data_IF_003000323161
#
_entry.id   IF_003000323161
#
_cell.length_a   1.000
_cell.length_b   1.000
_cell.length_c   1.000
_cell.angle_alpha   90.00
_cell.angle_beta   90.00
_cell.angle_gamma   90.00
#
_symmetry.space_group_name_H-M   'P 1'
#
loop_
_entity.id
_entity.type
_entity.pdbx_description
1 polymer ?
#
# COMPACT_ATOMS: atom_id res chain seq x y z
N UNK A 1 -19.54 -30.12 46.24
CA UNK A 1 -20.33 -28.65 45.57
C UNK A 1 -19.16 -28.24 44.70
N UNK A 2 -19.21 -28.06 43.58
CA UNK A 2 -17.52 -27.81 42.31
C UNK A 2 -17.85 -26.01 42.47
N UNK A 3 -16.82 -25.68 42.79
CA UNK A 3 -16.86 -24.03 42.55
C UNK A 3 -16.51 -23.66 41.15
N UNK A 4 -17.64 -22.97 40.70
CA UNK A 4 -17.72 -22.30 39.36
C UNK A 4 -16.17 -21.85 39.13
N UNK A 5 -15.70 -22.14 38.32
CA UNK A 5 -14.49 -21.54 37.88
C UNK A 5 -14.94 -20.30 37.65
N UNK A 6 -14.48 -18.93 37.90
CA UNK A 6 -14.64 -17.81 37.31
C UNK A 6 -14.02 -17.76 35.65
N UNK A 7 -15.34 -17.80 34.49
CA UNK A 7 -14.61 -17.33 33.52
C UNK A 7 -13.87 -16.61 32.82
N UNK A 8 -12.71 -16.89 32.96
CA UNK A 8 -11.38 -16.38 32.23
C UNK A 8 -12.14 -15.76 31.14
N UNK A 9 -11.71 -14.33 31.27
CA UNK A 9 -12.77 -13.13 30.28
C UNK A 9 -11.14 -13.13 29.59
N UNK A 10 -11.13 -13.61 28.29
CA UNK A 10 -10.01 -13.61 27.48
C UNK A 10 -9.98 -12.14 26.92
N UNK A 11 -9.13 -11.13 26.83
CA UNK A 11 -9.07 -10.06 26.55
C UNK A 11 -8.94 -10.06 24.31
N UNK A 12 -8.84 -11.42 24.06
CA UNK A 12 -9.50 -11.79 22.50
C UNK A 12 -10.41 -10.92 21.83
N UNK A 13 -11.43 -10.49 22.32
CA UNK A 13 -12.43 -9.84 22.47
C UNK A 13 -11.69 -8.46 22.12
N UNK A 14 -11.25 -7.69 22.82
CA UNK A 14 -10.91 -6.14 23.19
C UNK A 14 -9.96 -5.62 22.34
N UNK A 15 -8.71 -6.60 22.37
CA UNK A 15 -8.11 -6.64 20.96
C UNK A 15 -8.36 -6.79 19.38
N UNK A 16 -9.62 -7.48 19.08
CA UNK A 16 -10.51 -7.82 17.83
C UNK A 16 -10.69 -6.35 17.51
N UNK A 17 -11.60 -5.42 19.00
CA UNK A 17 -12.07 -4.51 18.62
C UNK A 17 -11.32 -3.21 18.12
N UNK A 18 -9.78 -3.17 19.12
CA UNK A 18 -9.02 -2.28 18.55
C UNK A 18 -8.59 -2.22 17.25
N UNK A 19 -8.14 -3.69 17.03
CA UNK A 19 -7.86 -3.89 15.98
C UNK A 19 -8.59 -3.44 14.26
N UNK A 20 -10.09 -3.95 14.51
CA UNK A 20 -11.31 -3.19 13.72
C UNK A 20 -10.83 -1.60 13.68
N UNK A 21 -10.96 -0.88 14.98
CA UNK A 21 -10.85 0.09 14.58
C UNK A 21 -9.69 0.95 14.17
N UNK A 22 -8.30 0.14 14.55
CA UNK A 22 -7.74 0.83 13.40
C UNK A 22 -7.45 0.65 12.04
N UNK A 23 -8.24 0.03 11.36
CA UNK A 23 -8.10 -0.45 10.30
C UNK A 23 -9.68 0.51 9.72
N UNK A 24 -10.24 0.88 10.62
CA UNK A 24 -11.60 1.79 10.12
C UNK A 24 -10.81 2.72 9.93
N UNK A 25 -10.20 3.58 11.02
CA UNK A 25 -9.78 4.84 11.06
C UNK A 25 -9.49 5.89 9.96
N UNK A 26 -9.20 5.41 8.64
CA UNK A 26 -8.63 6.16 7.49
C UNK A 26 -10.50 6.16 6.73
N UNK A 27 -11.03 5.44 7.08
CA UNK A 27 -12.19 5.89 6.11
C UNK A 27 -13.37 6.49 6.89
N UNK A 28 -13.21 7.14 8.16
CA UNK A 28 -13.98 7.54 9.19
C UNK A 28 -14.70 9.29 9.18
N UNK A 29 -13.47 9.50 8.56
CA UNK A 29 -13.44 11.24 7.65
C UNK A 29 -14.40 11.16 6.74
N UNK A 30 -14.91 10.30 5.64
CA UNK A 30 -15.34 9.96 4.64
C UNK A 30 -17.04 10.23 4.36
N UNK A 31 -17.57 11.36 5.21
CA UNK A 31 -19.06 11.93 5.25
C UNK A 31 -19.22 13.34 4.13
N UNK A 32 -18.62 13.60 3.61
CA UNK A 32 -18.88 14.72 2.36
C UNK A 32 -18.00 14.17 0.76
N UNK A 33 -19.17 14.00 0.63
CA UNK A 33 -19.63 13.48 -1.05
C UNK A 33 -18.38 13.76 -2.11
N UNK A 34 -17.00 13.75 -1.84
CA UNK A 34 -16.13 13.80 -2.91
C UNK A 34 -14.70 13.74 -2.44
N UNK A 35 -14.65 12.56 -2.19
CA UNK A 35 -13.56 12.21 -0.97
C UNK A 35 -12.67 11.46 -1.78
N UNK A 36 -11.44 11.58 -1.88
CA UNK A 36 -10.45 11.10 -1.88
C UNK A 36 -9.66 10.46 -0.34
N UNK A 37 -9.42 9.67 -0.27
CA UNK A 37 -8.82 9.13 0.93
C UNK A 37 -8.25 10.21 1.88
N UNK A 38 -8.65 10.35 3.08
CA UNK A 38 -8.26 11.43 4.09
C UNK A 38 -6.54 10.96 4.55
N UNK A 39 -5.83 11.73 3.99
CA UNK A 39 -4.26 11.47 3.98
C UNK A 39 -3.45 10.14 3.19
N UNK A 40 -2.64 10.38 2.45
CA UNK A 40 -1.79 9.32 2.34
C UNK A 40 -1.01 8.46 3.37
N UNK A 41 -2.02 7.66 3.64
CA UNK A 41 -1.24 6.65 4.91
C UNK A 41 0.59 6.30 4.24
N UNK A 42 1.16 5.91 4.67
CA UNK A 42 2.43 5.09 4.31
C UNK A 42 2.41 3.76 4.35
N UNK A 43 3.42 3.18 3.32
CA UNK A 43 3.12 1.78 2.81
C UNK A 43 3.19 0.92 3.93
N UNK A 44 4.39 1.58 4.55
CA UNK A 44 4.48 0.65 6.06
C UNK A 44 3.46 0.60 7.57
N UNK A 45 3.04 1.84 7.06
CA UNK A 45 1.38 2.07 8.17
C UNK A 45 0.64 0.88 7.77
N UNK A 46 0.24 0.54 6.40
CA UNK A 46 -0.87 0.00 5.61
C UNK A 46 -0.37 -1.37 6.15
N UNK A 47 1.12 -1.68 5.58
CA UNK A 47 1.67 -3.06 6.10
C UNK A 47 1.51 -3.70 7.54
N UNK A 48 1.56 -2.24 8.48
CA UNK A 48 1.54 -2.88 9.60
C UNK A 48 0.32 -2.86 9.99
N UNK A 49 -0.86 -2.52 9.80
CA UNK A 49 -2.22 -2.97 10.08
C UNK A 49 -2.13 -4.46 9.31
N UNK A 50 -1.95 -4.78 8.25
CA UNK A 50 -2.45 -6.42 7.60
C UNK A 50 -1.68 -7.01 8.49
N UNK A 51 -0.07 -6.90 9.12
CA UNK A 51 0.56 -7.65 10.05
C UNK A 51 -0.72 -7.62 11.38
N UNK A 52 -0.80 -6.83 11.86
CA UNK A 52 -2.02 -6.93 13.22
C UNK A 52 -2.86 -7.61 13.11
N UNK A 53 -3.20 -8.15 11.82
CA UNK A 53 -4.94 -8.16 11.64
C UNK A 53 -4.82 -9.74 11.40
N UNK A 54 -3.66 -10.21 10.69
CA UNK A 54 -3.21 -11.81 11.08
C UNK A 54 -2.41 -12.19 11.80
N UNK A 55 -1.40 -11.15 12.91
CA UNK A 55 -1.50 -11.83 14.06
C UNK A 55 -2.65 -12.26 14.90
N UNK A 56 -3.41 -11.34 14.66
CA UNK A 56 -4.42 -11.13 15.78
C UNK A 56 -5.49 -12.59 15.73
N UNK A 57 -5.73 -12.78 14.41
CA UNK A 57 -6.43 -13.96 13.34
C UNK A 57 -5.62 -15.29 14.34
N UNK A 58 -4.18 -15.49 14.24
CA UNK A 58 -3.60 -16.36 14.71
C UNK A 58 -3.82 -16.84 16.58
N UNK A 59 -3.45 -14.97 16.68
CA UNK A 59 -4.18 -15.58 18.66
C UNK A 59 -5.68 -16.04 18.24
N UNK A 60 -6.43 -15.72 17.95
CA UNK A 60 -7.79 -16.10 18.60
C UNK A 60 -7.71 -17.52 18.27
N UNK A 61 -7.16 -18.26 16.67
CA UNK A 61 -7.20 -19.38 16.83
C UNK A 61 -6.91 -20.59 17.92
N UNK A 62 -5.11 -19.66 18.25
CA UNK A 62 -4.68 -20.80 19.52
C UNK A 62 -5.33 -19.77 21.07
N UNK A 63 -6.39 -19.29 20.81
CA UNK A 63 -7.07 -19.25 22.28
C UNK A 63 -7.57 -20.14 22.78
N UNK A 64 -7.73 -21.10 23.88
CA UNK A 64 -8.34 -21.93 24.30
C UNK A 64 -9.67 -22.18 24.62
N UNK A 65 -10.35 -20.60 24.47
CA UNK A 65 -11.96 -20.76 23.68
C UNK A 65 -12.23 -19.85 22.60
N UNK A 66 -11.77 -20.49 21.23
CA UNK A 66 -11.26 -20.03 19.83
C UNK A 66 -12.96 -20.01 19.90
N UNK A 67 -13.62 -21.35 20.20
CA UNK A 67 -15.41 -21.85 19.11
C UNK A 67 -15.91 -20.80 20.01
N UNK A 68 -15.55 -20.01 20.97
CA UNK A 68 -16.61 -18.83 21.84
C UNK A 68 -16.09 -17.41 21.03
N UNK A 69 -14.58 -17.47 20.37
CA UNK A 69 -14.75 -16.39 20.13
C UNK A 69 -15.01 -16.10 17.88
N UNK A 70 -15.04 -17.09 17.87
CA UNK A 70 -14.88 -17.57 16.53
C UNK A 70 -16.58 -17.06 16.03
N UNK A 71 -17.38 -16.86 16.23
CA UNK A 71 -18.73 -16.57 16.10
C UNK A 71 -19.02 -15.86 14.53
N UNK A 72 -20.16 -15.77 14.36
CA UNK A 72 -20.57 -15.44 12.64
C UNK A 72 -20.52 -14.15 12.98
N UNK A 73 -20.85 -12.98 13.82
CA UNK A 73 -20.37 -11.81 13.95
C UNK A 73 -18.52 -11.35 13.75
N UNK A 74 -18.04 -12.36 14.57
CA UNK A 74 -16.20 -12.02 14.56
C UNK A 74 -15.78 -12.31 13.25
N UNK A 75 -16.14 -13.79 12.45
CA UNK A 75 -15.86 -13.67 10.91
C UNK A 75 -16.11 -12.64 10.51
N UNK A 76 -17.44 -12.18 10.09
CA UNK A 76 -18.05 -11.12 9.54
C UNK A 76 -16.88 -9.59 10.33
N UNK A 77 -16.80 -9.46 11.04
CA UNK A 77 -16.00 -8.06 11.40
C UNK A 77 -14.58 -8.03 10.48
N UNK A 78 -14.14 -9.71 10.54
CA UNK A 78 -12.58 -10.05 10.23
C UNK A 78 -12.63 -9.78 8.67
N UNK A 79 -13.79 -10.26 7.72
CA UNK A 79 -13.52 -10.38 6.68
C UNK A 79 -13.72 -8.60 6.05
N UNK A 80 -14.26 -7.65 6.57
CA UNK A 80 -14.87 -6.47 6.43
C UNK A 80 -13.15 -6.04 6.95
N UNK A 81 -12.18 -5.99 7.51
CA UNK A 81 -11.40 -5.81 8.40
C UNK A 81 -10.43 -5.90 7.17
N UNK A 82 -10.26 -7.32 6.58
CA UNK A 82 -9.56 -7.87 5.15
C UNK A 82 -10.10 -6.64 4.22
N UNK A 83 -11.25 -6.67 3.33
CA UNK A 83 -11.86 -5.88 3.00
C UNK A 83 -11.18 -4.30 2.92
N UNK A 84 -10.82 -3.03 3.92
CA UNK A 84 -10.65 -2.40 3.78
C UNK A 84 -8.86 -2.23 3.80
N UNK A 85 -8.41 -3.77 4.41
CA UNK A 85 -6.96 -3.75 4.23
C UNK A 85 -6.78 -3.59 2.76
N UNK A 86 -7.39 -4.34 2.30
CA UNK A 86 -7.13 -4.43 0.54
C UNK A 86 -7.44 -3.47 -0.25
N UNK A 87 -8.21 -2.52 0.08
CA UNK A 87 -8.36 -1.33 -0.27
C UNK A 87 -7.34 -0.18 -0.08
N UNK A 88 -6.91 -0.27 1.27
CA UNK A 88 -5.47 0.57 1.16
C UNK A 88 -3.96 -0.11 0.44
N UNK A 89 -4.21 -1.14 0.49
CA UNK A 89 -3.05 -2.13 -0.76
C UNK A 89 -3.40 -1.48 -2.08
N UNK A 90 -4.60 -1.35 -2.34
CA UNK A 90 -4.87 -1.19 -3.59
C UNK A 90 -4.56 0.66 -3.84
N UNK A 91 -4.74 1.55 -2.84
CA UNK A 91 -4.42 2.81 -2.88
C UNK A 91 -2.81 2.55 -2.99
N UNK A 92 -1.96 2.41 -2.10
CA UNK A 92 -0.93 2.59 -1.83
C UNK A 92 0.30 1.76 -2.84
N UNK A 93 -0.45 0.92 -3.41
CA UNK A 93 0.22 0.69 -5.37
C UNK A 93 0.12 1.62 -5.75
N UNK A 94 -1.23 2.71 -5.52
CA UNK A 94 -1.62 3.18 -7.27
C UNK A 94 -0.55 4.17 -6.60
N UNK A 95 -0.36 4.64 -5.29
CA UNK A 95 0.83 6.01 -5.43
C UNK A 95 2.37 5.54 -5.30
N UNK A 96 2.88 4.08 -5.05
CA UNK A 96 3.95 3.30 -5.93
C UNK A 96 4.44 3.47 -6.93
N UNK A 97 3.12 2.68 -8.01
CA UNK A 97 3.69 2.40 -9.11
C UNK A 97 3.20 3.51 -10.03
N UNK A 98 3.24 4.91 -9.25
CA UNK A 98 2.85 6.00 -10.40
C UNK A 98 1.45 6.15 -10.71
N UNK A 99 1.23 7.35 -10.76
CA UNK A 99 0.05 7.52 -12.00
C UNK A 99 0.94 7.02 -13.37
N UNK A 100 -0.08 6.09 -14.00
CA UNK A 100 0.88 6.37 -15.37
C UNK A 100 0.86 7.58 -16.39
N UNK A 101 2.00 7.84 -16.66
CA UNK A 101 2.85 9.01 -17.71
C UNK A 101 1.73 9.43 -18.20
N UNK A 102 0.51 10.05 -17.87
CA UNK A 102 -0.43 10.29 -18.79
C UNK A 102 -0.12 11.59 -19.22
N UNK A 103 0.40 10.96 -20.73
CA UNK A 103 1.21 12.26 -21.72
C UNK A 103 1.79 13.86 -20.93
N UNK A 104 2.83 13.35 -20.87
CA UNK A 104 3.74 14.15 -21.07
C UNK A 104 3.42 14.47 -22.69
N UNK A 105 2.75 16.10 -22.52
CA UNK A 105 2.16 16.34 -23.86
C UNK A 105 3.38 16.95 -24.80
N UNK A 106 3.60 16.18 -25.76
CA UNK A 106 5.10 16.80 -26.38
C UNK A 106 5.36 18.12 -26.34
N UNK A 107 6.07 18.65 -25.52
CA UNK A 107 6.06 20.18 -25.88
C UNK A 107 6.26 20.46 -27.17
N UNK A 108 5.63 21.28 -27.70
CA UNK A 108 5.20 21.67 -29.11
C UNK A 108 7.28 22.43 -29.41
N UNK A 109 7.69 20.95 -30.44
CA UNK A 109 9.12 21.70 -30.74
C UNK A 109 9.11 23.24 -31.14
N UNK A 110 9.65 23.71 -30.89
CA UNK A 110 10.07 24.95 -31.37
C UNK A 110 10.23 25.00 -32.57
N UNK A 111 9.60 25.38 -33.68
CA UNK A 111 9.79 25.32 -35.03
C UNK A 111 10.65 26.34 -35.25
N UNK A 112 11.90 26.42 -34.99
CA UNK A 112 12.62 27.20 -35.76
C UNK A 112 11.97 27.58 -37.39
N UNK A 113 11.65 28.37 -37.27
CA UNK A 113 11.06 28.71 -38.70
C UNK A 113 11.45 30.07 -38.64
N UNK A 114 12.31 31.15 -39.32
CA UNK A 114 12.58 32.80 -40.40
C UNK A 114 13.08 32.73 -39.29
N UNK A 115 14.70 33.15 -39.93
CA UNK A 115 14.78 34.35 -40.31
C UNK A 115 16.34 34.14 -41.18
N UNK A 116 16.44 33.69 -42.29
CA UNK A 116 17.92 33.97 -43.89
C UNK A 116 16.94 35.33 -44.72
N UNK A 117 17.57 36.30 -44.21
CA UNK A 117 17.19 37.56 -45.15
C UNK A 117 19.06 38.06 -45.02
N UNK A 118 19.47 38.08 -45.84
CA UNK A 118 20.70 39.00 -46.24
C UNK A 118 20.41 39.97 -47.36
N UNK A 119 20.57 41.17 -47.42
CA UNK A 119 21.94 41.37 -47.75
C UNK A 119 22.46 42.25 -47.28
N UNK A 120 23.69 43.08 -48.14
CA UNK A 120 25.02 43.28 -48.12
C UNK A 120 25.74 44.51 -47.79
N UNK A 121 26.88 44.86 -46.79
CA UNK A 121 27.74 45.50 -47.42
C UNK A 121 28.72 45.70 -46.33
N UNK A 122 29.90 45.83 -46.42
CA UNK A 122 31.29 45.93 -46.01
C UNK A 122 31.44 47.10 -44.86
N UNK A 123 32.09 46.82 -43.66
CA UNK A 123 33.44 48.16 -43.19
C UNK A 123 34.64 46.96 -43.12
N UNK A 124 35.68 47.04 -43.05
CA UNK A 124 36.94 46.39 -41.85
C UNK A 124 36.88 47.49 -40.98
N UNK A 125 37.24 47.32 -39.94
CA UNK A 125 38.00 47.80 -38.84
C UNK A 125 38.95 46.24 -37.76
N UNK A 126 39.93 46.31 -37.88
CA UNK A 126 40.55 45.45 -36.40
C UNK A 126 40.67 46.26 -34.93
N UNK A 127 40.01 45.29 -34.07
CA UNK A 127 40.01 46.48 -32.69
C UNK A 127 40.53 45.07 -31.77
N UNK A 128 41.74 44.82 -32.07
CA UNK A 128 42.10 44.11 -30.54
C UNK A 128 41.57 44.39 -29.35
N UNK A 129 41.18 43.53 -28.60
CA UNK A 129 41.43 43.72 -27.06
C UNK A 129 41.32 41.96 -26.78
N UNK A 130 42.08 42.44 -25.52
CA UNK A 130 42.84 41.18 -24.58
C UNK A 130 41.56 40.16 -24.00
N UNK A 131 42.38 38.89 -23.98
CA UNK A 131 42.13 37.60 -23.68
C UNK A 131 42.00 37.81 -21.94
N UNK A 132 39.98 37.51 -21.80
CA UNK A 132 39.83 37.60 -20.10
C UNK A 132 40.36 35.93 -19.95
N UNK A 133 41.23 35.45 -18.99
CA UNK A 133 40.89 33.88 -18.56
C UNK A 133 39.67 34.05 -18.05
N UNK A 134 39.36 32.49 -18.31
CA UNK A 134 37.90 31.89 -18.24
C UNK A 134 38.21 31.08 -16.82
N UNK A 135 38.12 31.82 -15.98
CA UNK A 135 37.58 31.12 -14.92
C UNK A 135 37.33 29.42 -14.56
N UNK A 136 38.11 28.29 -14.21
CA UNK A 136 37.81 27.01 -14.50
C UNK A 136 36.69 27.52 -13.28
N UNK A 137 35.30 27.45 -13.95
CA UNK A 137 34.19 27.11 -12.92
C UNK A 137 34.31 25.47 -12.49
N UNK A 138 34.21 25.53 -11.07
CA UNK A 138 34.18 24.48 -10.50
C UNK A 138 33.39 23.32 -10.83
N UNK A 139 33.69 22.31 -11.02
CA UNK A 139 32.93 21.17 -10.34
C UNK A 139 31.19 21.62 -10.13
N UNK A 140 30.50 20.55 -11.15
CA UNK A 140 29.52 20.59 -10.47
C UNK A 140 29.39 19.73 -9.70
N UNK A 141 28.89 20.46 -8.32
CA UNK A 141 28.10 19.73 -7.19
C UNK A 141 26.88 18.68 -7.51
N UNK A 142 27.36 17.30 -7.52
CA UNK A 142 26.54 16.77 -7.47
C UNK A 142 25.53 16.82 -6.52
N UNK A 143 23.84 17.35 -7.01
CA UNK A 143 22.87 17.59 -5.72
C UNK A 143 22.73 16.31 -4.98
N UNK A 144 23.34 16.73 -3.74
CA UNK A 144 23.47 16.18 -2.41
C UNK A 144 22.02 15.90 -2.41
N UNK A 145 21.08 15.25 -2.91
CA UNK A 145 20.06 14.58 -2.06
C UNK A 145 20.17 13.83 -0.96
N UNK A 146 19.87 14.45 0.09
CA UNK A 146 20.39 14.05 1.65
C UNK A 146 18.98 12.45 1.34
N UNK A 147 19.18 11.80 0.61
CA UNK A 147 18.63 10.03 0.94
C UNK A 147 18.66 10.02 2.46
N UNK A 148 17.85 10.29 3.07
CA UNK A 148 17.94 9.44 4.50
C UNK A 148 17.99 7.65 3.91
N UNK A 149 18.69 6.93 4.72
CA UNK A 149 18.84 5.63 4.85
C UNK A 149 17.83 4.79 5.50
N UNK A 150 16.97 4.13 4.61
CA UNK A 150 15.93 2.87 4.65
C UNK A 150 16.94 1.71 5.09
N UNK A 151 16.51 1.80 6.29
CA UNK A 151 16.72 0.47 7.28
C UNK A 151 15.56 -0.78 7.27
N UNK A 152 16.21 -2.00 7.15
CA UNK A 152 15.17 -2.84 7.03
C UNK A 152 16.12 -4.17 8.07
N UNK A 153 15.56 -3.90 9.14
CA UNK A 153 16.45 -4.51 10.53
C UNK A 153 17.51 -4.24 10.69
N UNK A 154 18.37 -4.38 10.26
CA UNK A 154 19.82 -4.47 10.08
C UNK A 154 20.71 -3.71 9.22
N UNK A 155 19.69 -4.54 8.00
CA UNK A 155 20.68 -3.98 7.01
C UNK A 155 20.01 -2.32 6.31
N UNK A 156 21.42 -1.67 6.39
CA UNK A 156 21.19 -0.36 5.38
C UNK A 156 20.75 -0.48 4.01
N UNK A 157 19.82 -0.06 2.82
CA UNK A 157 19.62 -0.45 1.63
C UNK A 157 19.76 1.32 1.29
N UNK A 158 21.04 1.22 0.41
CA UNK A 158 21.45 2.92 -0.02
C UNK A 158 21.60 3.07 -1.31
N UNK A 159 20.21 2.07 -1.90
CA UNK A 159 19.42 2.50 -3.96
C UNK A 159 18.02 2.78 -3.48
N UNK A 160 17.61 3.07 -4.48
CA UNK A 160 16.05 3.18 -4.03
C UNK A 160 15.08 2.15 -5.03
N UNK A 161 16.04 1.39 -5.25
CA UNK A 161 15.91 0.02 -6.20
C UNK A 161 15.41 -1.09 -5.19
N UNK A 162 16.35 -1.74 -4.56
CA UNK A 162 16.29 -2.37 -3.39
C UNK A 162 14.89 -2.01 -2.25
N UNK A 163 14.68 -0.69 -1.86
CA UNK A 163 14.16 -0.22 -1.31
C UNK A 163 12.51 -0.61 -2.03
N UNK A 164 12.49 -0.26 -2.95
CA UNK A 164 12.07 -0.55 -4.41
C UNK A 164 11.29 -2.39 -3.93
N UNK A 165 11.65 -2.85 -4.43
CA UNK A 165 12.02 -4.67 -4.24
C UNK A 165 11.83 -5.04 -2.54
N UNK A 166 11.73 -4.33 -2.08
CA UNK A 166 11.73 -5.01 -0.34
C UNK A 166 10.01 -4.15 -0.29
N UNK A 167 9.87 -3.22 -0.28
CA UNK A 167 8.86 -2.77 -0.33
C UNK A 167 7.36 -3.70 -1.20
N UNK A 168 7.97 -3.93 -2.37
CA UNK A 168 7.10 -4.60 -3.51
C UNK A 168 6.62 -6.32 -2.93
N UNK A 169 7.93 -7.03 -1.87
CA UNK A 169 8.01 -7.92 -1.57
C UNK A 169 7.22 -8.32 0.03
N UNK A 170 7.53 -7.39 0.68
CA UNK A 170 6.79 -6.98 1.97
C UNK A 170 4.91 -6.85 1.77
N UNK A 171 4.94 -6.38 0.38
CA UNK A 171 3.41 -6.59 0.32
C UNK A 171 3.08 -7.54 0.23
N UNK A 172 4.00 -8.15 -0.97
CA UNK A 172 3.45 -9.84 -2.16
C UNK A 172 2.98 -10.41 -0.54
N UNK A 173 4.36 -10.77 0.56
CA UNK A 173 4.38 -11.70 1.82
C UNK A 173 2.81 -11.13 2.39
N UNK A 174 2.52 -9.98 2.83
CA UNK A 174 1.29 -9.78 3.65
C UNK A 174 0.04 -10.05 2.99
N UNK A 175 -0.35 -9.87 1.43
CA UNK A 175 -1.18 -10.76 0.49
C UNK A 175 -1.54 -12.06 0.74
N UNK A 176 -0.71 -12.37 0.32
CA UNK A 176 -0.11 -14.27 0.48
C UNK A 176 -0.83 -14.72 2.48
N UNK A 177 -0.48 -14.03 3.17
CA UNK A 177 -0.49 -14.10 4.59
C UNK A 177 -2.24 -14.04 4.80
N UNK A 178 -2.52 -12.44 4.44
CA UNK A 178 -4.02 -12.33 4.04
C UNK A 178 -5.06 -13.29 3.66
N UNK A 179 -4.26 -13.74 2.54
CA UNK A 179 -5.30 -15.64 1.77
C UNK A 179 -5.28 -16.62 2.62
N UNK A 180 -4.40 -16.96 3.61
CA UNK A 180 -4.10 -17.66 4.04
C UNK A 180 -5.18 -17.54 5.14
N UNK A 181 -5.30 -16.75 5.76
CA UNK A 181 -6.77 -16.41 6.78
C UNK A 181 -8.18 -16.30 6.36
N UNK A 182 -7.94 -15.69 4.84
CA UNK A 182 -9.36 -15.81 4.35
C UNK A 182 -10.13 -17.31 4.19
N UNK A 183 -9.03 -18.33 4.05
CA UNK A 183 -8.98 -19.55 3.67
C UNK A 183 -9.88 -19.82 4.72
N UNK A 184 -9.13 -19.97 5.86
CA UNK A 184 -9.29 -20.00 7.19
C UNK A 184 -10.77 -19.94 7.73
N UNK A 185 -11.50 -18.59 7.23
CA UNK A 185 -12.58 -18.11 7.54
C UNK A 185 -13.53 -18.90 6.63
N UNK A 186 -13.34 -19.47 5.23
CA UNK A 186 -13.90 -19.69 4.45
C UNK A 186 -14.34 -21.11 4.85
N UNK A 187 -13.41 -21.46 5.70
CA UNK A 187 -13.65 -23.09 6.38
C UNK A 187 -14.30 -22.56 7.51
N UNK A 188 -14.18 -21.85 8.63
CA UNK A 188 -14.72 -21.77 9.73
C UNK A 188 -16.63 -21.33 9.44
N UNK A 189 -16.85 -20.50 7.84
CA UNK A 189 -18.34 -20.57 8.09
C UNK A 189 -18.69 -21.51 7.65
N UNK A 190 -18.09 -22.67 6.79
CA UNK A 190 -18.39 -23.87 6.27
C UNK A 190 -19.02 -24.77 7.22
N UNK A 191 -18.35 -24.42 8.42
CA UNK A 191 -18.27 -25.67 9.56
C UNK A 191 -19.81 -24.90 10.47
N UNK A 192 -20.35 -24.20 10.81
CA UNK A 192 -21.35 -23.24 10.95
C UNK A 192 -22.52 -23.96 10.00
N UNK A 193 -22.84 -24.65 10.10
CA UNK A 193 -24.50 -24.95 8.90
C UNK A 193 -25.36 -24.15 9.05
N UNK A 194 -26.29 -24.18 8.23
CA UNK A 194 -27.16 -23.50 8.13
C UNK A 194 -28.34 -23.26 9.39
N UNK A 195 -28.21 -24.25 9.77
CA UNK A 195 -29.01 -24.28 11.25
C UNK A 195 -29.13 -23.77 12.39
N UNK A 196 -27.54 -22.97 12.62
CA UNK A 196 -27.75 -22.24 13.98
C UNK A 196 -28.53 -20.73 13.63
N UNK A 197 -29.18 -20.44 14.37
CA UNK A 197 -29.84 -19.21 14.53
C UNK A 197 -28.77 -17.95 14.70
N UNK A 198 -28.76 -17.13 14.20
CA UNK A 198 -27.18 -16.50 14.16
C UNK A 198 -28.46 -15.18 14.15
N UNK A 199 -28.20 -13.93 15.12
CA UNK A 199 -28.57 -13.08 15.43
C UNK A 199 -28.45 -12.10 14.79
N UNK A 200 -27.01 -12.16 13.86
CA UNK A 200 -26.70 -10.81 12.81
C UNK A 200 -27.47 -11.09 11.90
N UNK A 201 -27.75 -9.97 11.45
CA UNK A 201 -28.82 -9.04 10.92
C UNK A 201 -27.85 -9.49 9.52
N UNK A 202 -26.86 -10.02 8.71
CA UNK A 202 -26.45 -9.85 7.72
C UNK A 202 -25.00 -10.93 7.92
N UNK A 203 -25.17 -12.41 7.85
CA UNK A 203 -23.43 -13.73 8.04
C UNK A 203 -23.28 -13.38 6.68
N UNK A 204 -21.49 -13.21 7.01
CA UNK A 204 -20.72 -13.03 6.49
C UNK A 204 -21.04 -14.65 5.00
N UNK A 205 -21.21 -14.46 3.89
CA UNK A 205 -21.43 -15.02 2.45
C UNK A 205 -20.28 -15.42 2.10
N UNK A 206 -20.39 -16.91 1.59
CA UNK A 206 -19.37 -17.64 1.15
C UNK A 206 -18.71 -16.85 -0.65
N UNK A 207 -19.75 -15.88 -0.82
CA UNK A 207 -19.60 -15.43 -2.36
C UNK A 207 -19.32 -14.18 -2.06
N UNK A 208 -18.79 -13.40 -0.90
CA UNK A 208 -17.86 -12.22 -0.25
C UNK A 208 -16.66 -12.78 -0.05
N UNK A 209 -16.51 -14.25 0.87
CA UNK A 209 -15.51 -14.32 0.96
C UNK A 209 -14.52 -14.33 -0.52
N UNK A 210 -15.65 -15.03 -1.40
CA UNK A 210 -14.63 -15.51 -2.89
C UNK A 210 -14.36 -14.15 -3.41
N UNK A 211 -14.87 -13.00 -3.51
CA UNK A 211 -15.04 -12.13 -4.19
C UNK A 211 -13.81 -11.26 -3.35
N UNK A 212 -13.20 -11.02 -2.08
CA UNK A 212 -11.94 -10.64 -1.17
C UNK A 212 -10.87 -11.86 -1.91
N UNK A 213 -11.12 -12.65 -2.09
CA UNK A 213 -9.85 -13.96 -2.28
C UNK A 213 -9.70 -12.99 -4.10
N UNK A 214 -10.61 -12.98 -4.99
CA UNK A 214 -10.53 -12.52 -6.28
C UNK A 214 -9.59 -11.23 -6.47
N UNK A 215 -10.48 -10.12 -5.19
CA UNK A 215 -9.52 -9.43 -5.17
C UNK A 215 -8.12 -9.18 -4.78
N UNK A 216 -7.60 -10.03 -3.85
CA UNK A 216 -6.21 -10.74 -3.32
C UNK A 216 -5.55 -11.16 -4.65
N UNK A 217 -5.89 -11.95 -5.44
CA UNK A 217 -5.66 -12.60 -6.58
C UNK A 217 -5.01 -11.29 -7.69
N UNK A 218 -6.47 -10.25 -7.76
CA UNK A 218 -5.78 -9.51 -8.52
C UNK A 218 -4.66 -8.28 -8.07
N UNK A 219 -4.94 -8.15 -6.53
CA UNK A 219 -3.56 -7.17 -6.26
C UNK A 219 -1.62 -7.87 -6.44
N UNK A 220 -2.23 -9.61 -5.89
CA UNK A 220 -1.08 -9.87 -6.42
C UNK A 220 -0.37 -9.98 -7.63
N UNK A 221 -1.32 -10.18 -8.40
CA UNK A 221 -1.42 -9.92 -9.88
C UNK A 221 -0.18 -8.54 -10.55
N UNK A 222 -0.93 -8.02 -9.85
CA UNK A 222 -0.65 -6.43 -9.85
C UNK A 222 0.41 -6.04 -9.38
N UNK A 223 1.38 -6.48 -7.67
CA UNK A 223 2.46 -7.04 -7.67
C UNK A 223 3.33 -7.91 -8.16
N UNK A 224 3.30 -8.79 -8.79
CA UNK A 224 4.33 -9.47 -9.92
C UNK A 224 4.56 -9.03 -11.20
N UNK A 225 3.52 -7.99 -11.20
CA UNK A 225 3.85 -7.80 -12.87
C UNK A 225 4.83 -6.66 -13.36
N UNK A 226 5.10 -6.93 -14.63
CA UNK A 226 6.44 -5.81 -15.23
C UNK A 226 6.31 -4.45 -14.83
N UNK A 227 5.44 -3.83 -14.45
CA UNK A 227 5.09 -2.24 -14.07
C UNK A 227 5.74 -2.01 -13.39
N UNK A 228 7.12 -3.16 -12.07
CA UNK A 228 7.89 -2.68 -10.70
C UNK A 228 9.29 -2.66 -11.04
N UNK A 229 9.39 -2.81 -12.01
CA UNK A 229 10.73 -2.46 -12.52
C UNK A 229 10.93 -2.35 -14.11
N UNK A 230 10.73 -0.75 -14.52
CA UNK A 230 10.93 -0.27 -15.43
C UNK A 230 12.47 0.78 -15.33
N UNK A 231 13.19 -0.75 -15.56
CA UNK A 231 14.78 0.17 -16.02
C UNK A 231 15.01 1.02 -16.30
N UNK A 232 15.38 2.03 -15.63
CA UNK A 232 15.93 3.33 -16.41
C UNK A 232 17.49 3.73 -16.05
#
# INVERSE_FOLDING_TARGET
>A
MSVPRGGLTCDCWAATIRIISQSEAPFRHSSSSAQQPARSMSLSDVLGLGRNLVQHWELLNCCASFEAHLGPPVLRYMADAISRVLALYEMALEGVLGAPETAREPRPRRSYRDAAANPPHATFAPKSNPIPAGSMSEHGRPLSCNITPTFVGGLELDDEEEVAIVRQEALRHSIIRLGAMLQDIEEETRQRGPDEPSDVEQPLQDKEVKELIGRLFRLLGRVNGPAGIQYY
#
